data_IF_911399496564
#
_entry.id   IF_911399496564
#
_cell.length_a   1.000
_cell.length_b   1.000
_cell.length_c   1.000
_cell.angle_alpha   90.00
_cell.angle_beta   90.00
_cell.angle_gamma   90.00
#
_symmetry.space_group_name_H-M   'P 1'
#
loop_
_entity.id
_entity.type
_entity.pdbx_description
1 polymer ?
#
# COMPACT_ATOMS: atom_id res chain seq x y z
N UNK A 1 -6.20 -14.08 -6.16
CA UNK A 1 -6.76 -14.64 -5.49
C UNK A 1 -7.72 -16.24 -5.57
N UNK A 2 -7.41 -17.07 -5.26
CA UNK A 2 -7.44 -18.82 -5.79
C UNK A 2 -8.37 -19.37 -4.70
N UNK A 3 -10.09 -19.50 -4.78
CA UNK A 3 -10.32 -19.99 -3.58
C UNK A 3 -10.83 -21.44 -4.71
N UNK A 4 -10.60 -22.60 -3.52
CA UNK A 4 -11.40 -23.87 -3.80
C UNK A 4 -11.85 -24.31 -3.14
N UNK A 5 -13.25 -24.53 -3.49
CA UNK A 5 -14.48 -25.44 -3.11
C UNK A 5 -14.83 -26.76 -3.42
N UNK A 6 -15.36 -27.05 -2.28
CA UNK A 6 -15.71 -28.19 -2.21
C UNK A 6 -17.37 -28.35 -2.12
N UNK A 7 -17.67 -28.90 -2.86
CA UNK A 7 -19.09 -29.62 -3.41
C UNK A 7 -19.95 -29.89 -2.23
N UNK A 8 -19.16 -30.30 -1.17
CA UNK A 8 -20.10 -30.56 0.29
C UNK A 8 -20.20 -29.76 1.80
N UNK A 9 -18.84 -28.52 1.72
CA UNK A 9 -18.32 -27.30 2.55
C UNK A 9 -18.27 -26.40 2.07
N UNK A 10 -18.92 -26.19 1.04
CA UNK A 10 -18.18 -24.81 0.23
C UNK A 10 -17.24 -24.56 -0.02
N UNK A 11 -16.53 -23.28 0.24
CA UNK A 11 -15.61 -22.76 0.44
C UNK A 11 -14.48 -23.55 1.59
N UNK A 12 -13.14 -24.48 0.61
CA UNK A 12 -12.30 -25.24 1.90
C UNK A 12 -11.99 -24.26 2.19
N UNK A 13 -11.21 -22.72 1.56
CA UNK A 13 -10.57 -21.68 2.23
C UNK A 13 -11.46 -20.33 2.32
N UNK A 14 -11.02 -20.03 4.09
CA UNK A 14 -11.79 -18.85 4.28
C UNK A 14 -11.38 -17.89 3.71
N UNK A 15 -9.74 -17.74 3.45
CA UNK A 15 -9.62 -16.50 2.83
C UNK A 15 -8.58 -16.81 1.43
N UNK A 16 -8.78 -16.13 0.56
CA UNK A 16 -8.08 -16.16 -0.51
C UNK A 16 -7.06 -16.34 -0.67
N UNK A 17 -5.58 -16.47 -0.88
CA UNK A 17 -4.71 -17.21 -1.03
C UNK A 17 -3.87 -16.41 -2.03
N UNK A 18 -2.44 -16.52 -2.25
CA UNK A 18 -1.75 -15.93 -3.70
C UNK A 18 -1.30 -17.06 -4.39
N UNK A 19 -1.49 -16.81 -5.91
CA UNK A 19 -0.82 -17.78 -6.44
C UNK A 19 1.19 -17.77 -6.38
N UNK A 20 1.48 -17.01 -5.76
CA UNK A 20 2.90 -17.15 -5.65
C UNK A 20 3.73 -16.77 -7.11
N UNK A 21 3.23 -16.22 -7.74
CA UNK A 21 3.71 -16.18 -8.97
C UNK A 21 4.19 -14.59 -9.25
N UNK A 22 5.32 -14.24 -9.53
CA UNK A 22 6.17 -13.27 -9.99
C UNK A 22 6.09 -12.54 -11.47
N UNK A 23 5.33 -13.22 -12.39
CA UNK A 23 4.63 -12.91 -13.30
C UNK A 23 3.94 -11.50 -13.14
N UNK A 24 3.14 -11.65 -11.72
CA UNK A 24 2.58 -10.09 -11.35
C UNK A 24 2.91 -9.73 -10.58
N UNK A 25 3.48 -8.40 -11.34
CA UNK A 25 4.23 -7.38 -10.86
C UNK A 25 3.31 -6.86 -9.36
N UNK A 26 2.16 -6.76 -9.15
CA UNK A 26 2.06 -6.49 -7.47
C UNK A 26 2.66 -8.23 -6.44
N UNK A 27 2.84 -8.93 -6.88
CA UNK A 27 3.21 -10.27 -6.03
C UNK A 27 5.04 -9.98 -6.29
N UNK A 28 5.16 -10.06 -7.67
CA UNK A 28 6.49 -9.49 -7.50
C UNK A 28 6.71 -8.20 -6.53
N UNK A 29 6.41 -7.15 -6.57
CA UNK A 29 6.72 -5.92 -5.40
C UNK A 29 5.99 -5.99 -3.99
N UNK A 30 5.12 -6.43 -3.78
CA UNK A 30 4.41 -7.10 -2.72
C UNK A 30 5.47 -8.44 -1.54
N UNK A 31 5.54 -9.11 -2.77
CA UNK A 31 6.09 -10.57 -2.10
C UNK A 31 4.71 -11.40 -1.40
N UNK A 32 5.09 -12.60 -1.15
CA UNK A 32 3.74 -13.79 -0.89
C UNK A 32 4.29 -14.68 0.20
N UNK A 33 3.25 -15.23 1.01
CA UNK A 33 3.17 -16.33 1.74
C UNK A 33 2.03 -17.45 1.03
N UNK A 34 2.90 -18.47 0.93
CA UNK A 34 1.75 -19.83 0.46
C UNK A 34 1.73 -20.70 1.23
N UNK A 35 0.85 -21.11 1.97
CA UNK A 35 1.31 -22.08 2.81
C UNK A 35 -0.31 -22.93 2.38
N UNK A 36 -0.17 -23.87 2.11
CA UNK A 36 -1.33 -25.15 1.46
C UNK A 36 -0.82 -26.32 2.60
N UNK A 37 -1.64 -27.13 3.35
CA UNK A 37 -1.09 -27.99 4.06
C UNK A 37 -0.55 -29.38 3.39
N UNK A 38 -0.78 -29.12 2.10
CA UNK A 38 -0.32 -30.46 1.31
C UNK A 38 1.21 -30.66 0.67
N UNK A 39 1.10 -29.06 0.46
CA UNK A 39 2.61 -28.42 -0.27
C UNK A 39 3.87 -27.97 0.34
N UNK A 40 4.99 -27.94 0.54
CA UNK A 40 6.35 -27.05 1.23
C UNK A 40 5.18 -25.44 0.97
N UNK A 41 5.60 -24.27 1.82
CA UNK A 41 5.16 -22.89 2.25
C UNK A 41 6.22 -22.62 1.47
N UNK A 42 5.74 -21.80 0.62
CA UNK A 42 6.87 -21.00 -0.49
C UNK A 42 6.34 -19.15 0.13
N UNK A 43 7.39 -19.07 0.40
CA UNK A 43 7.36 -17.37 0.81
C UNK A 43 8.61 -16.29 -0.15
N UNK A 44 8.46 -15.05 -0.29
CA UNK A 44 9.25 -14.27 -0.38
C UNK A 44 8.36 -12.69 0.08
N UNK A 45 9.75 -12.30 0.39
CA UNK A 45 9.71 -10.84 1.29
C UNK A 45 9.42 -9.98 0.11
N UNK A 46 8.78 -8.88 0.55
CA UNK A 46 8.39 -7.62 -0.15
C UNK A 46 9.76 -7.08 -0.56
N UNK A 47 10.18 -6.57 -1.81
CA UNK A 47 11.60 -5.61 -1.58
C UNK A 47 11.14 -4.54 -1.24
N UNK A 48 9.50 -3.91 -1.18
CA UNK A 48 9.64 -2.46 -0.93
C UNK A 48 9.21 -2.63 0.59
N UNK A 49 9.55 -1.98 1.23
CA UNK A 49 8.89 -1.53 2.49
C UNK A 49 8.49 0.44 2.47
N UNK A 50 7.43 0.03 3.59
CA UNK A 50 6.35 1.45 3.56
C UNK A 50 6.70 1.85 5.09
N UNK A 51 6.62 2.77 5.56
CA UNK A 51 7.15 2.95 6.60
C UNK A 51 5.41 3.34 7.23
N UNK A 52 5.16 3.17 8.36
CA UNK A 52 3.53 4.15 9.40
C UNK A 52 3.91 5.82 8.66
N UNK A 53 2.75 6.45 7.88
CA UNK A 53 2.52 7.97 8.13
C UNK A 53 2.97 8.67 9.28
N UNK A 54 3.21 9.35 9.69
CA UNK A 54 3.44 9.82 11.10
C UNK A 54 3.48 11.56 10.92
N UNK A 55 2.93 12.13 11.80
CA UNK A 55 2.90 13.22 11.92
C UNK A 55 4.74 13.95 11.90
N UNK A 56 5.18 14.60 11.37
CA UNK A 56 6.14 15.50 10.86
C UNK A 56 7.17 16.26 12.88
N UNK A 57 5.97 16.40 12.88
CA UNK A 57 6.03 17.04 14.66
C UNK A 57 5.10 16.46 15.08
N UNK A 58 4.26 15.91 16.65
CA UNK A 58 3.42 16.55 17.02
C UNK A 58 2.54 17.53 17.36
N UNK A 59 3.51 18.72 17.20
CA UNK A 59 2.88 20.13 17.14
C UNK A 59 2.02 20.68 15.61
N UNK A 60 2.68 19.77 14.84
CA UNK A 60 2.73 20.18 13.10
C UNK A 60 0.94 18.84 12.83
N UNK A 61 1.12 18.63 13.80
CA UNK A 61 -0.80 17.75 13.36
C UNK A 61 -1.80 18.23 14.62
N UNK A 62 -2.55 17.80 13.99
CA UNK A 62 -4.11 17.79 15.20
C UNK A 62 -4.85 16.29 14.64
N UNK A 63 -5.52 15.68 15.64
CA UNK A 63 -6.29 14.45 15.66
C UNK A 63 -7.66 15.08 15.92
N UNK A 64 -8.57 14.67 15.31
CA UNK A 64 -10.14 14.97 15.92
C UNK A 64 -10.79 13.64 15.88
N UNK A 65 -11.41 13.07 17.15
CA UNK A 65 -12.25 11.70 17.09
C UNK A 65 -13.38 12.26 16.78
N UNK A 66 -14.07 11.54 15.93
CA UNK A 66 -15.03 11.59 14.88
C UNK A 66 -16.46 10.57 14.87
N UNK A 67 -17.16 10.58 15.32
CA UNK A 67 -18.30 9.39 15.35
C UNK A 67 -18.90 9.84 13.95
N UNK A 68 -18.75 8.39 13.12
CA UNK A 68 -19.30 8.35 11.92
C UNK A 68 -20.72 7.55 11.88
N UNK A 69 -21.96 7.75 11.52
CA UNK A 69 -22.98 7.14 11.39
C UNK A 69 -23.32 7.01 10.17
N UNK A 70 -23.62 6.01 9.58
CA UNK A 70 -24.13 5.30 8.28
C UNK A 70 -25.57 5.32 8.31
N UNK A 71 -26.46 6.07 7.48
CA UNK A 71 -27.99 6.00 7.31
C UNK A 71 -28.40 5.19 6.39
N UNK A 72 -28.97 4.05 6.18
CA UNK A 72 -29.65 3.47 5.09
C UNK A 72 -30.88 4.87 4.54
N UNK A 73 -30.83 4.70 2.91
CA UNK A 73 -31.45 5.37 2.46
C UNK A 73 -32.78 5.08 2.72
N UNK A 74 -33.89 6.00 2.78
CA UNK A 74 -35.09 6.03 2.78
C UNK A 74 -36.06 6.02 1.70
N UNK A 75 -35.24 5.70 0.84
CA UNK A 75 -35.51 5.44 -1.14
C UNK A 75 -35.30 3.97 -1.06
N UNK A 76 -36.67 2.62 -0.95
CA UNK A 76 -36.67 1.18 -0.95
C UNK A 76 -35.83 0.47 -2.66
N UNK A 77 -36.24 1.62 -3.47
CA UNK A 77 -36.27 1.18 -4.70
C UNK A 77 -34.39 1.74 -5.11
N UNK A 78 -33.67 2.62 -4.51
CA UNK A 78 -32.33 2.81 -4.61
C UNK A 78 -31.64 1.51 -3.43
N UNK A 79 -32.26 1.13 -2.33
CA UNK A 79 -31.38 0.72 -1.66
C UNK A 79 -32.38 -0.23 -0.91
N UNK A 80 -33.08 -1.56 -1.54
CA UNK A 80 -33.91 -2.04 -1.13
C UNK A 80 -33.20 -3.30 -0.21
N UNK A 81 -34.81 -3.05 1.24
CA UNK A 81 -34.02 -3.95 2.36
C UNK A 81 -34.65 -5.23 2.39
N UNK A 82 -33.56 -6.14 1.76
CA UNK A 82 -34.24 -7.55 1.95
C UNK A 82 -33.94 -8.19 3.43
N UNK A 83 -34.80 -8.98 4.60
CA UNK A 83 -34.42 -9.70 5.44
C UNK A 83 -34.96 -11.24 5.09
N UNK A 84 -33.90 -11.81 5.72
CA UNK A 84 -33.90 -13.47 5.86
C UNK A 84 -33.98 -14.16 7.12
N UNK A 85 -34.73 -15.19 6.73
CA UNK A 85 -34.93 -15.93 8.06
C UNK A 85 -34.28 -17.10 7.68
N UNK A 86 -33.44 -17.79 8.74
CA UNK A 86 -32.67 -18.86 8.59
C UNK A 86 -33.53 -20.10 7.99
N UNK A 87 -33.01 -21.27 6.94
CA UNK A 87 -33.46 -21.83 6.16
C UNK A 87 -34.29 -21.81 5.47
N UNK A 88 -34.66 -20.71 5.17
CA UNK A 88 -35.75 -19.84 3.76
C UNK A 88 -34.61 -19.02 2.71
N UNK A 89 -35.25 -19.45 1.61
CA UNK A 89 -34.10 -19.23 0.30
C UNK A 89 -34.82 -17.76 -0.15
N UNK A 90 -36.18 -17.31 0.25
CA UNK A 90 -36.63 -15.84 0.06
C UNK A 90 -37.16 -15.44 1.05
N UNK A 91 -37.17 -13.98 0.35
CA UNK A 91 -36.94 -12.58 1.56
C UNK A 91 -38.41 -12.57 2.32
N UNK A 92 -38.29 -11.99 3.64
CA UNK A 92 -39.63 -11.82 3.89
C UNK A 92 -40.27 -10.95 2.92
N UNK A 93 -41.90 -11.05 3.26
CA UNK A 93 -42.62 -9.89 3.04
C UNK A 93 -42.42 -8.74 4.00
N UNK A 94 -43.10 -8.04 3.46
CA UNK A 94 -43.27 -6.14 4.22
C UNK A 94 -43.97 -7.15 5.49
N UNK A 95 -45.02 -7.46 5.50
CA UNK A 95 -46.30 -8.08 6.63
C UNK A 95 -45.19 -8.93 7.53
N UNK A 96 -44.40 -9.70 6.97
CA UNK A 96 -44.24 -10.74 7.89
C UNK A 96 -42.86 -9.59 8.62
N UNK A 97 -42.05 -9.13 8.14
CA UNK A 97 -41.10 -8.26 8.64
C UNK A 97 -41.79 -7.48 10.17
N UNK A 98 -42.67 -6.70 9.35
CA UNK A 98 -43.24 -6.00 10.63
C UNK A 98 -44.01 -6.66 11.38
N UNK A 99 -44.83 -8.08 11.64
CA UNK A 99 -45.85 -8.88 12.24
C UNK A 99 -44.43 -9.35 12.96
N UNK A 100 -42.83 -9.97 12.86
CA UNK A 100 -41.78 -10.17 13.22
C UNK A 100 -41.24 -8.69 14.21
N UNK A 101 -40.90 -7.23 14.00
CA UNK A 101 -40.43 -6.37 14.41
C UNK A 101 -41.41 -5.89 15.34
N UNK A 102 -42.81 -6.48 15.62
CA UNK A 102 -43.85 -5.58 16.52
C UNK A 102 -43.99 -7.07 18.01
N UNK A 103 -43.89 -8.27 17.46
CA UNK A 103 -43.69 -9.66 18.06
C UNK A 103 -42.45 -9.22 18.88
N UNK A 104 -41.44 -8.60 18.66
CA UNK A 104 -40.06 -8.64 19.38
C UNK A 104 -39.74 -7.38 19.97
N UNK A 105 -40.52 -6.54 19.52
CA UNK A 105 -40.51 -4.78 20.29
C UNK A 105 -39.44 -3.95 19.79
N UNK A 106 -38.76 -4.75 18.42
CA UNK A 106 -37.49 -4.17 17.67
C UNK A 106 -38.02 -3.39 16.43
N UNK A 107 -37.14 -2.60 16.17
CA UNK A 107 -37.04 -2.11 14.54
C UNK A 107 -35.59 -2.56 13.90
N UNK A 108 -35.26 -2.44 12.52
CA UNK A 108 -34.88 -2.64 11.73
C UNK A 108 -33.40 -1.81 12.19
N UNK A 109 -32.12 -1.91 12.46
CA UNK A 109 -30.95 -1.11 12.35
C UNK A 109 -30.81 0.30 11.27
N UNK A 110 -31.51 0.86 11.43
CA UNK A 110 -31.17 2.26 9.96
C UNK A 110 -29.77 2.63 10.18
N UNK A 111 -28.79 2.95 11.58
CA UNK A 111 -27.71 3.08 11.13
C UNK A 111 -26.18 2.28 12.12
N UNK A 112 -25.28 2.29 11.30
CA UNK A 112 -24.36 1.71 11.79
C UNK A 112 -23.34 2.54 12.57
N UNK A 113 -22.96 2.53 13.78
CA UNK A 113 -22.06 3.52 14.38
C UNK A 113 -20.55 2.68 14.33
N UNK A 114 -19.16 3.86 13.27
CA UNK A 114 -18.01 3.50 14.23
C UNK A 114 -17.75 4.05 14.91
N UNK A 115 -17.93 3.77 16.10
CA UNK A 115 -16.89 4.01 17.36
C UNK A 115 -15.65 4.31 16.94
N UNK A 116 -15.12 5.95 17.64
CA UNK A 116 -13.30 5.63 17.64
C UNK A 116 -13.08 6.04 16.11
N UNK A 117 -13.86 6.56 14.96
CA UNK A 117 -12.98 7.22 13.78
C UNK A 117 -12.26 8.14 14.21
N UNK A 118 -10.94 8.56 13.87
CA UNK A 118 -10.03 9.63 14.03
C UNK A 118 -9.57 10.20 12.66
N UNK A 119 -9.99 11.53 12.82
CA UNK A 119 -8.76 12.40 11.17
C UNK A 119 -7.95 13.04 11.99
N UNK A 120 -7.12 12.71 10.97
CA UNK A 120 -5.51 13.63 11.15
C UNK A 120 -5.53 14.39 10.40
N UNK A 121 -5.14 16.07 10.49
CA UNK A 121 -4.49 17.13 9.51
C UNK A 121 -3.37 17.86 10.04
N UNK A 122 -2.65 18.38 9.34
CA UNK A 122 -0.82 18.73 9.45
C UNK A 122 -0.21 18.08 8.27
N UNK A 123 0.92 18.14 9.09
CA UNK A 123 2.45 17.86 8.23
C UNK A 123 2.85 16.24 8.06
N UNK A 124 2.63 15.88 7.42
CA UNK A 124 3.15 13.82 7.75
C UNK A 124 4.34 13.94 6.72
N UNK A 125 4.76 13.18 7.38
CA UNK A 125 5.88 12.15 6.67
C UNK A 125 6.21 10.69 6.23
N UNK A 126 6.33 10.26 5.76
CA UNK A 126 6.44 8.41 5.24
C UNK A 126 7.97 8.11 4.60
N UNK A 127 8.45 7.25 5.29
CA UNK A 127 9.77 6.80 3.91
C UNK A 127 8.90 5.52 3.53
N UNK A 128 9.96 5.06 2.14
CA UNK A 128 10.07 4.28 1.15
C UNK A 128 10.98 3.62 0.87
N UNK A 129 11.83 2.67 1.25
CA UNK A 129 12.67 2.15 1.29
C UNK A 129 12.55 0.77 -0.07
N UNK A 130 13.07 1.02 -1.10
CA UNK A 130 13.22 -0.36 -2.42
C UNK A 130 14.76 -1.12 -2.16
N UNK A 131 14.62 -2.40 -2.04
CA UNK A 131 15.41 -3.73 -2.10
C UNK A 131 15.92 -3.36 -3.51
N UNK A 132 17.13 -2.74 -4.24
CA UNK A 132 16.92 -3.29 -5.53
C UNK A 132 17.91 -4.38 -5.88
N UNK A 133 18.41 -5.31 -4.69
CA UNK A 133 18.99 -6.24 -4.80
C UNK A 133 17.92 -7.74 -5.21
N UNK A 134 16.64 -7.46 -4.50
CA UNK A 134 15.91 -8.84 -4.90
C UNK A 134 14.60 -7.95 -5.59
N UNK A 135 14.29 -6.77 -6.20
CA UNK A 135 13.33 -5.98 -7.25
C UNK A 135 12.62 -6.85 -7.75
N UNK A 136 13.59 -7.13 -8.61
CA UNK A 136 13.29 -7.83 -9.81
C UNK A 136 13.72 -9.46 -9.94
N UNK A 137 14.37 -9.92 -8.87
CA UNK A 137 14.89 -11.21 -8.70
C UNK A 137 13.69 -12.11 -7.96
N UNK A 138 13.96 -13.47 -8.51
CA UNK A 138 13.25 -14.15 -7.00
C UNK A 138 14.25 -15.89 -7.17
N UNK A 139 14.45 -16.27 -5.26
CA UNK A 139 15.27 -16.73 -5.24
C UNK A 139 14.93 -18.50 -5.52
N UNK A 140 15.89 -18.85 -6.40
CA UNK A 140 16.02 -20.72 -6.23
C UNK A 140 15.92 -21.18 -5.70
N UNK A 141 16.71 -21.20 -4.40
CA UNK A 141 17.14 -21.85 -3.23
C UNK A 141 15.62 -22.89 -2.96
N UNK A 142 16.11 -24.13 -2.66
CA UNK A 142 15.12 -25.09 -2.85
C UNK A 142 14.85 -25.46 -1.23
N UNK A 143 15.76 -24.29 0.05
CA UNK A 143 15.99 -24.73 1.49
C UNK A 143 14.83 -24.02 2.04
N UNK A 144 14.70 -22.65 1.08
CA UNK A 144 13.71 -21.64 1.91
C UNK A 144 13.09 -21.22 0.48
N UNK A 145 11.87 -21.63 0.31
CA UNK A 145 11.65 -21.91 -1.08
C UNK A 145 10.58 -20.51 -1.45
N UNK A 146 11.16 -19.78 -2.36
CA UNK A 146 10.44 -18.57 -2.77
C UNK A 146 9.06 -18.71 -4.15
N UNK A 147 9.50 -20.41 -4.76
CA UNK A 147 8.95 -20.62 -5.84
C UNK A 147 8.89 -22.35 -5.49
N UNK A 148 7.98 -23.50 -6.18
CA UNK A 148 8.02 -24.34 -6.16
C UNK A 148 9.07 -24.79 -7.68
N UNK A 149 9.41 -26.02 -7.72
CA UNK A 149 9.98 -26.38 -8.90
C UNK A 149 9.41 -26.15 -10.26
N UNK A 150 8.07 -26.64 -10.40
CA UNK A 150 7.47 -26.14 -11.63
C UNK A 150 7.33 -24.99 -12.05
N UNK A 151 7.35 -23.93 -11.02
CA UNK A 151 7.09 -22.98 -11.44
C UNK A 151 8.42 -22.19 -11.71
N UNK A 152 9.63 -22.74 -11.44
CA UNK A 152 10.77 -22.32 -11.71
C UNK A 152 11.08 -22.42 -13.16
N UNK A 153 10.47 -23.95 -13.53
CA UNK A 153 10.73 -23.59 -15.20
C UNK A 153 9.92 -23.50 -16.03
N UNK A 154 8.77 -23.03 -15.12
CA UNK A 154 7.86 -22.22 -16.45
C UNK A 154 8.73 -21.01 -16.73
N UNK A 155 9.23 -20.59 -15.58
CA UNK A 155 9.86 -18.82 -15.56
C UNK A 155 10.35 -19.09 -16.47
N UNK A 156 11.26 -19.71 -16.47
CA UNK A 156 12.51 -19.97 -17.59
C UNK A 156 11.93 -20.04 -18.91
N UNK A 157 11.00 -20.94 -18.98
CA UNK A 157 9.96 -21.02 -20.49
C UNK A 157 9.61 -19.57 -20.89
N UNK A 158 9.61 -19.05 -19.75
CA UNK A 158 8.42 -17.22 -20.05
C UNK A 158 9.86 -16.49 -20.08
N UNK A 159 10.79 -16.96 -19.98
CA UNK A 159 12.14 -15.74 -20.58
C UNK A 159 12.65 -15.37 -19.50
N UNK A 160 12.05 -16.24 -18.39
CA UNK A 160 13.27 -15.41 -17.07
C UNK A 160 14.60 -15.68 -16.77
N UNK A 161 15.56 -14.82 -16.86
CA UNK A 161 16.93 -14.91 -16.74
C UNK A 161 17.87 -15.64 -15.52
N UNK A 162 18.21 -16.53 -15.59
CA UNK A 162 19.35 -17.21 -14.35
C UNK A 162 20.33 -16.32 -14.38
N UNK A 163 20.56 -15.93 -13.15
CA UNK A 163 21.85 -14.72 -12.52
C UNK A 163 21.78 -15.02 -11.13
N UNK A 164 22.68 -14.53 -10.32
CA UNK A 164 22.98 -14.39 -9.29
C UNK A 164 23.13 -13.02 -8.04
N UNK A 165 22.08 -13.31 -7.53
CA UNK A 165 22.12 -12.02 -6.89
C UNK A 165 23.09 -12.17 -5.31
N UNK A 166 23.34 -11.37 -4.37
CA UNK A 166 23.91 -11.19 -2.85
C UNK A 166 23.44 -12.14 -1.97
N UNK A 167 22.27 -12.86 -2.42
CA UNK A 167 21.88 -14.22 -1.91
C UNK A 167 22.15 -15.18 -2.20
N UNK A 168 22.37 -14.89 -3.35
CA UNK A 168 22.75 -16.52 -4.27
C UNK A 168 21.68 -17.10 -5.40
N UNK A 169 22.02 -18.31 -6.23
CA UNK A 169 20.91 -18.34 -7.58
C UNK A 169 19.69 -18.17 -7.38
N UNK A 170 19.14 -17.00 -8.57
CA UNK A 170 18.03 -16.53 -8.86
C UNK A 170 17.52 -16.37 -9.89
N UNK A 171 16.08 -16.43 -10.22
CA UNK A 171 15.79 -15.69 -11.41
C UNK A 171 15.30 -14.46 -11.52
N UNK A 172 15.48 -14.04 -12.38
CA UNK A 172 15.57 -12.47 -12.72
C UNK A 172 14.76 -12.03 -14.19
N UNK A 173 13.94 -11.20 -13.34
CA UNK A 173 12.86 -10.58 -14.86
C UNK A 173 13.62 -9.65 -16.25
N UNK A 174 12.93 -10.55 -16.77
CA UNK A 174 13.28 -9.78 -18.26
C UNK A 174 13.91 -8.53 -18.54
N UNK A 175 14.59 -7.64 -19.67
CA UNK A 175 14.76 -6.08 -19.36
C UNK A 175 13.67 -5.35 -20.04
N UNK A 176 12.90 -6.06 -21.44
CA UNK A 176 11.83 -5.36 -21.54
C UNK A 176 10.38 -5.54 -20.29
N UNK A 177 10.33 -6.56 -19.71
CA UNK A 177 9.49 -6.36 -19.02
C UNK A 177 10.13 -5.27 -17.95
N UNK A 178 11.01 -5.07 -17.64
CA UNK A 178 11.78 -4.33 -16.30
C UNK A 178 11.55 -2.49 -16.92
N UNK A 179 11.74 -2.82 -17.79
CA UNK A 179 11.66 -1.35 -19.10
C UNK A 179 10.13 -0.97 -18.84
N UNK A 180 8.93 -1.80 -18.80
CA UNK A 180 7.86 -1.56 -18.83
C UNK A 180 7.45 -1.21 -17.23
N UNK A 181 7.93 -1.61 -16.17
CA UNK A 181 7.64 -2.25 -14.82
C UNK A 181 8.26 -0.94 -14.45
N UNK A 182 9.28 -0.11 -14.43
CA UNK A 182 9.80 0.84 -13.34
C UNK A 182 9.76 1.95 -13.75
N UNK A 183 9.23 2.65 -14.97
CA UNK A 183 8.91 3.76 -14.79
C UNK A 183 7.21 3.54 -14.09
N UNK A 184 6.25 2.46 -14.55
CA UNK A 184 5.41 2.74 -13.88
C UNK A 184 5.09 2.41 -12.16
N UNK A 185 6.22 1.81 -11.77
CA UNK A 185 6.65 1.54 -10.35
C UNK A 185 6.97 3.03 -9.44
N UNK A 186 7.76 3.65 -9.82
CA UNK A 186 8.27 5.15 -9.94
C UNK A 186 6.70 6.00 -9.53
N UNK A 187 6.09 5.86 -10.97
CA UNK A 187 4.91 6.56 -10.88
C UNK A 187 4.22 6.15 -10.08
N UNK A 188 3.36 4.82 -9.34
CA UNK A 188 2.93 4.91 -8.34
C UNK A 188 3.61 4.89 -7.12
N UNK A 189 4.88 4.61 -6.97
CA UNK A 189 5.02 5.63 -5.56
C UNK A 189 4.89 7.03 -5.13
N UNK A 190 5.12 7.98 -6.33
CA UNK A 190 4.97 9.61 -6.11
C UNK A 190 3.58 9.43 -6.02
N UNK A 191 2.39 8.74 -6.40
CA UNK A 191 0.93 8.65 -6.89
C UNK A 191 0.38 8.44 -6.09
N UNK A 192 0.66 7.40 -5.41
CA UNK A 192 -0.58 6.73 -4.21
C UNK A 192 -1.06 7.41 -3.84
N UNK A 193 -2.66 7.34 -2.92
CA UNK A 193 -3.20 7.74 -1.98
C UNK A 193 -4.24 6.86 -1.37
N UNK A 194 -4.36 7.07 -0.44
CA UNK A 194 -5.03 6.59 0.84
C UNK A 194 -5.81 6.18 0.14
N UNK A 195 -7.30 5.58 -0.15
CA UNK A 195 -8.48 5.45 0.01
C UNK A 195 -9.24 4.48 0.85
N UNK A 196 -9.92 4.69 1.32
CA UNK A 196 -10.89 4.26 2.63
C UNK A 196 -12.41 3.27 1.63
N UNK A 197 -11.55 2.09 1.69
CA UNK A 197 -12.53 0.98 1.22
C UNK A 197 -14.29 1.22 2.42
N UNK A 198 -14.62 1.67 3.85
CA UNK A 198 -15.93 1.70 4.27
C UNK A 198 -16.92 2.67 4.28
N UNK A 199 -16.52 4.10 3.58
CA UNK A 199 -16.78 4.91 3.67
C UNK A 199 -17.09 6.18 2.75
N UNK A 200 -16.95 5.59 1.43
CA UNK A 200 -16.06 6.42 0.47
C UNK A 200 -16.03 7.60 0.75
N UNK A 201 -14.79 7.83 1.78
CA UNK A 201 -14.06 8.94 2.15
C UNK A 201 -12.55 8.93 1.31
N UNK A 202 -11.80 9.58 1.09
CA UNK A 202 -10.63 9.95 0.55
C UNK A 202 -9.81 10.45 1.69
N UNK A 203 -8.52 10.53 1.19
CA UNK A 203 -7.43 11.33 2.18
C UNK A 203 -6.66 12.26 0.95
N UNK A 204 -7.11 13.38 1.37
CA UNK A 204 -6.30 14.29 0.21
C UNK A 204 -4.86 14.37 0.52
N UNK A 205 -3.83 14.04 -0.06
CA UNK A 205 -2.21 13.77 0.30
C UNK A 205 -2.23 14.77 -0.90
N UNK A 206 -1.37 15.82 -0.52
CA UNK A 206 -0.55 16.47 -1.17
C UNK A 206 0.88 16.17 -0.75
N UNK A 207 1.86 16.10 -1.88
CA UNK A 207 2.79 16.22 -1.62
C UNK A 207 3.40 17.05 -1.68
N UNK A 208 4.33 17.35 -0.86
CA UNK A 208 5.10 18.70 -0.70
C UNK A 208 6.43 18.68 -0.67
N UNK A 209 7.50 17.60 -0.69
CA UNK A 209 8.81 17.30 -1.02
C UNK A 209 8.85 16.12 -0.91
N UNK A 210 9.89 15.34 -1.95
CA UNK A 210 10.34 14.36 -2.00
C UNK A 210 11.76 14.64 -1.88
N UNK A 211 12.18 13.41 -0.64
CA UNK A 211 13.87 13.33 -0.78
C UNK A 211 14.26 11.95 -1.38
N UNK A 212 15.29 11.93 -2.33
CA UNK A 212 15.92 10.36 -3.05
C UNK A 212 16.84 10.36 -2.87
N UNK A 213 17.05 9.04 -1.96
CA UNK A 213 19.00 8.93 -2.24
C UNK A 213 18.88 6.98 -2.00
N UNK A 214 20.28 7.13 -2.59
CA UNK A 214 21.02 6.02 -2.44
C UNK A 214 21.00 4.78 -1.20
N UNK A 215 20.98 6.13 -0.15
CA UNK A 215 21.51 5.68 1.63
C UNK A 215 20.11 6.14 1.97
N UNK A 216 19.09 4.80 2.65
CA UNK A 216 18.25 5.49 3.51
C UNK A 216 18.63 6.26 4.98
N UNK A 217 19.71 6.27 5.39
CA UNK A 217 19.89 7.15 6.44
C UNK A 217 20.14 8.28 5.87
N UNK A 218 20.29 8.98 5.32
CA UNK A 218 20.52 9.98 4.15
C UNK A 218 19.53 11.13 4.40
N UNK A 219 18.37 10.48 4.07
CA UNK A 219 16.75 10.92 3.35
C UNK A 219 16.48 11.66 4.99
N UNK A 220 16.95 11.08 5.94
CA UNK A 220 16.11 11.58 7.13
C UNK A 220 16.54 12.77 7.83
N UNK A 221 17.52 13.56 7.32
CA UNK A 221 18.29 14.89 7.54
C UNK A 221 17.30 15.56 6.68
N UNK A 222 16.93 15.59 5.46
CA UNK A 222 16.80 16.45 4.79
C UNK A 222 15.25 16.56 5.37
N UNK A 223 14.28 15.83 5.51
CA UNK A 223 12.86 16.51 5.69
C UNK A 223 12.86 16.22 7.11
N UNK A 224 12.47 17.26 8.15
CA UNK A 224 12.82 17.22 9.51
C UNK A 224 11.70 18.31 10.29
N UNK A 225 11.36 18.47 11.41
CA UNK A 225 10.99 19.66 12.01
C UNK A 225 11.65 19.31 13.45
N UNK A 226 11.90 20.89 13.90
CA UNK A 226 12.55 21.19 15.19
C UNK A 226 11.63 22.06 16.11
N UNK A 227 11.96 21.93 16.98
CA UNK A 227 11.11 23.26 18.07
C UNK A 227 11.43 24.76 17.71
N UNK A 228 10.47 25.25 17.72
CA UNK A 228 10.27 26.90 17.22
C UNK A 228 11.02 27.32 18.85
N UNK A 229 12.48 28.02 19.13
CA UNK A 229 12.51 28.15 20.92
C UNK A 229 12.51 29.82 20.92
N UNK A 230 11.80 30.73 19.58
CA UNK A 230 11.69 31.82 19.20
C UNK A 230 9.99 32.49 19.74
N UNK A 231 9.27 31.04 20.20
CA UNK A 231 7.94 31.49 19.92
C UNK A 231 7.46 31.20 21.37
N UNK A 232 6.71 32.26 22.22
CA UNK A 232 6.08 32.07 22.91
C UNK A 232 5.17 30.72 23.73
N UNK A 233 5.32 29.93 22.89
CA UNK A 233 4.11 29.09 22.83
C UNK A 233 5.19 27.61 21.80
N UNK A 234 4.68 26.35 22.99
CA UNK A 234 5.26 25.33 22.11
C UNK A 234 5.24 25.41 20.73
N UNK A 235 5.92 25.66 19.94
CA UNK A 235 5.88 25.48 18.17
C UNK A 235 6.45 24.46 18.09
N UNK A 236 6.68 23.96 15.95
CA UNK A 236 7.47 23.46 15.48
C UNK A 236 7.51 23.91 14.17
N UNK A 237 8.98 24.27 13.63
CA UNK A 237 9.10 24.53 12.61
C UNK A 237 9.54 23.37 11.92
N UNK A 238 8.76 23.11 10.10
CA UNK A 238 9.06 22.09 9.26
C UNK A 238 10.11 22.59 8.83
N UNK A 239 11.73 21.97 8.59
CA UNK A 239 12.57 21.90 7.68
C UNK A 239 12.72 21.10 6.43
N UNK A 240 13.16 21.73 5.64
CA UNK A 240 13.03 20.95 4.15
C UNK A 240 14.68 21.75 3.45
N UNK A 241 15.95 20.53 3.60
CA UNK A 241 17.05 20.74 3.13
C UNK A 241 17.59 20.09 2.41
N UNK A 242 18.36 20.70 1.14
CA UNK A 242 19.17 19.57 0.67
C UNK A 242 20.67 19.35 1.52
N UNK A 243 20.52 17.66 0.57
CA UNK A 243 21.87 17.30 1.56
C UNK A 243 22.79 16.39 0.52
N UNK A 244 24.15 16.35 0.90
CA UNK A 244 25.28 16.13 -0.08
C UNK A 244 24.70 14.53 -0.83
N UNK A 245 24.34 13.85 0.12
CA UNK A 245 23.88 12.48 -0.41
C UNK A 245 21.76 12.29 -0.67
N UNK A 246 21.68 13.44 -0.48
CA UNK A 246 20.41 13.26 -0.94
C UNK A 246 19.45 14.10 -1.80
N UNK A 247 18.72 13.91 -2.87
CA UNK A 247 18.68 14.69 -4.25
C UNK A 247 16.65 15.00 -3.03
N UNK A 248 16.66 16.15 -3.47
CA UNK A 248 15.75 17.22 -2.68
C UNK A 248 14.57 17.32 -4.12
N UNK A 249 13.11 17.41 -4.28
CA UNK A 249 12.69 17.82 -4.84
C UNK A 249 11.54 18.58 -4.11
N UNK A 250 11.06 19.86 -4.07
CA UNK A 250 10.00 20.71 -3.44
C UNK A 250 9.20 21.07 -4.52
N UNK A 251 7.69 20.69 -3.85
CA UNK A 251 6.32 21.14 -4.90
C UNK A 251 6.60 22.83 -4.51
N UNK A 252 5.24 23.52 -5.84
CA UNK A 252 5.17 24.59 -5.65
C UNK A 252 4.23 25.31 -4.54
N UNK A 253 3.52 24.18 -4.06
CA UNK A 253 2.41 23.97 -2.92
C UNK A 253 2.74 24.28 -1.70
N UNK A 254 4.66 23.50 -1.44
CA UNK A 254 5.38 23.57 -0.31
C UNK A 254 5.42 25.01 0.51
N UNK A 255 5.45 25.77 -0.19
CA UNK A 255 6.04 27.23 0.03
C UNK A 255 4.63 27.95 0.68
N UNK A 256 3.63 27.55 0.96
CA UNK A 256 2.41 27.63 1.44
C UNK A 256 2.52 27.31 3.00
N UNK A 257 3.31 26.36 3.10
CA UNK A 257 3.02 25.74 4.81
C UNK A 257 5.06 25.47 5.30
N UNK A 258 5.81 25.81 4.10
CA UNK A 258 7.00 25.82 4.28
C UNK A 258 7.81 26.48 3.97
N UNK A 259 8.83 27.72 4.38
CA UNK A 259 9.71 28.53 3.98
C UNK A 259 10.76 27.79 3.19
N UNK A 260 10.61 27.80 2.01
CA UNK A 260 12.11 27.43 0.88
C UNK A 260 12.32 27.75 0.00
N UNK A 261 13.27 27.43 -1.10
CA UNK A 261 13.77 28.75 -2.27
C UNK A 261 14.11 27.46 -3.49
N UNK A 262 13.67 26.47 -3.27
CA UNK A 262 13.91 25.69 -4.59
C UNK A 262 13.17 24.73 -4.69
N UNK A 263 11.86 25.86 -4.73
CA UNK A 263 10.43 25.11 -5.28
C UNK A 263 10.24 25.07 -7.00
N UNK A 264 9.71 24.13 -7.61
CA UNK A 264 9.58 23.93 -8.71
C UNK A 264 7.78 23.29 -9.47
N UNK A 265 7.20 23.38 -10.21
CA UNK A 265 6.22 22.71 -11.10
C UNK A 265 6.38 21.37 -11.12
N UNK A 266 7.47 20.87 -11.65
CA UNK A 266 7.91 19.71 -11.80
C UNK A 266 8.50 19.05 -10.91
N UNK A 267 8.68 19.20 -9.67
CA UNK A 267 9.11 18.63 -8.91
C UNK A 267 9.30 16.99 -8.88
N UNK A 268 7.30 16.77 -9.12
CA UNK A 268 7.38 15.35 -8.51
C UNK A 268 7.83 15.02 -9.66
N UNK A 269 7.44 14.77 -10.78
CA UNK A 269 8.10 14.30 -12.35
C UNK A 269 9.79 14.18 -11.92
N UNK A 270 10.26 14.70 -11.50
CA UNK A 270 11.68 15.08 -11.63
C UNK A 270 12.10 13.87 -10.40
N UNK A 271 11.10 13.69 -9.16
CA UNK A 271 11.66 12.61 -8.42
C UNK A 271 10.97 11.36 -8.90
N UNK A 272 10.15 11.57 -9.99
CA UNK A 272 9.63 9.81 -10.48
C UNK A 272 10.68 9.92 -11.77
N UNK A 273 11.43 10.48 -12.32
CA UNK A 273 12.76 10.39 -13.28
C UNK A 273 13.77 9.94 -12.51
N UNK A 274 14.21 10.05 -11.32
CA UNK A 274 15.56 10.11 -10.33
C UNK A 274 15.16 8.72 -9.90
N UNK A 275 13.70 8.31 -9.47
CA UNK A 275 13.83 6.66 -9.30
C UNK A 275 13.99 5.91 -10.55
N UNK A 276 12.89 6.24 -11.35
CA UNK A 276 13.59 5.47 -13.18
C UNK A 276 15.00 5.46 -13.01
N UNK A 277 15.82 6.49 -13.08
CA UNK A 277 16.92 6.84 -13.29
C UNK A 277 17.85 5.44 -12.72
N UNK A 278 17.95 5.86 -11.12
CA UNK A 278 18.24 4.90 -10.41
C UNK A 278 18.01 3.28 -9.88
N UNK A 279 16.56 2.93 -10.12
CA UNK A 279 16.37 1.45 -10.95
C UNK A 279 16.70 1.08 -12.43
N UNK A 280 16.62 1.71 -13.31
CA UNK A 280 17.59 1.29 -14.66
C UNK A 280 18.88 1.42 -14.59
N UNK A 281 19.75 2.27 -12.96
CA UNK A 281 21.46 2.18 -13.69
C UNK A 281 21.83 0.91 -12.69
N UNK A 282 20.92 0.05 -11.76
CA UNK A 282 20.98 -0.89 -11.01
C UNK A 282 21.48 -2.44 -11.65
N UNK A 283 22.86 -2.97 -11.29
CA UNK A 283 22.99 -3.88 -12.18
C UNK A 283 22.60 -5.48 -11.22
N UNK A 284 21.26 -5.85 -11.92
CA UNK A 284 20.53 -6.71 -11.34
C UNK A 284 20.68 -8.27 -11.69
N UNK A 285 21.61 -8.59 -13.11
CA UNK A 285 22.41 -9.67 -13.54
C UNK A 285 23.38 -10.76 -12.21
N UNK A 286 24.42 -9.27 -11.89
CA UNK A 286 25.90 -10.11 -11.94
C UNK A 286 25.81 -8.89 -10.43
N UNK A 287 25.17 -9.27 -9.62
CA UNK A 287 25.58 -8.74 -8.09
C UNK A 287 26.87 -9.10 -7.07
N UNK A 288 27.52 -9.69 -7.86
CA UNK A 288 28.95 -10.04 -6.85
C UNK A 288 30.10 -9.20 -6.61
#
# INVERSE_FOLDING_TARGET
FNYNINKKNGLENKEPWSPADPSYVDQLIGGWMRADGENPTVKRRSPLSISAMRPLHPYLAGTVREIISFDRSDEPDHHPVRVMMAGRDEPLSEEEIQEFLDEHNRTLPRRNWIPENTRTTGLFIYDVAIDLRTLFSVSMNQHERALTKDKIEKLKEDGWIEGENVFGQCLIMPDEERDIVIPAFAHALINWRITSNQSRTFSLMEPLAVAVSQNANRIAGSIRAKLDPDSDFMKAKPIIEELDDADLYVTLSCGGYVPVNNESADALEKAEEKLVELMRSFEYENQT
#
